data_IF_643715569333
#
_entry.id   IF_643715569333
#
_cell.length_a   1.000
_cell.length_b   1.000
_cell.length_c   1.000
_cell.angle_alpha   90.00
_cell.angle_beta   90.00
_cell.angle_gamma   90.00
#
_symmetry.space_group_name_H-M   'P 1'
#
loop_
_entity.id
_entity.type
_entity.pdbx_description
1 polymer ?
#
# COMPACT_ATOMS: atom_id res chain seq x y z
N UNK A 1 -34.15 44.15 -41.81
CA UNK A 1 -34.95 43.24 -41.26
C UNK A 1 -35.03 41.97 -41.42
N UNK A 2 -34.75 41.67 -43.09
CA UNK A 2 -35.01 40.46 -43.05
C UNK A 2 -33.54 39.01 -43.10
N UNK A 3 -32.46 39.60 -42.99
CA UNK A 3 -31.03 39.16 -43.02
C UNK A 3 -30.71 38.39 -41.34
N UNK A 4 -31.04 39.32 -40.79
CA UNK A 4 -30.80 38.94 -39.07
C UNK A 4 -31.66 37.42 -38.56
N UNK A 5 -33.02 37.35 -39.24
CA UNK A 5 -33.90 36.60 -38.79
C UNK A 5 -34.00 35.22 -39.48
N UNK A 6 -32.45 35.24 -40.44
CA UNK A 6 -32.34 34.29 -41.33
C UNK A 6 -30.99 33.60 -40.72
N UNK A 7 -29.91 34.86 -39.83
CA UNK A 7 -29.11 34.80 -39.22
C UNK A 7 -29.16 33.53 -37.81
N UNK A 8 -30.52 34.13 -37.18
CA UNK A 8 -30.63 33.38 -35.90
C UNK A 8 -31.51 32.02 -36.15
N UNK A 9 -32.03 32.01 -37.35
CA UNK A 9 -32.54 30.39 -37.76
C UNK A 9 -31.59 29.50 -38.15
N UNK A 10 -30.54 29.79 -38.85
CA UNK A 10 -29.49 28.71 -38.72
C UNK A 10 -28.65 28.44 -37.73
N UNK A 11 -28.35 29.73 -36.72
CA UNK A 11 -28.10 29.63 -35.41
C UNK A 11 -28.96 28.52 -34.29
N UNK A 12 -30.10 28.63 -34.60
CA UNK A 12 -30.77 27.76 -33.38
C UNK A 12 -31.34 26.55 -34.19
N UNK A 13 -30.99 26.26 -35.62
CA UNK A 13 -30.83 24.90 -36.50
C UNK A 13 -29.33 24.13 -35.89
N UNK A 14 -28.53 24.99 -35.65
CA UNK A 14 -27.20 24.50 -35.63
C UNK A 14 -26.83 24.16 -34.18
N UNK A 15 -27.59 24.69 -33.28
CA UNK A 15 -27.50 24.18 -31.88
C UNK A 15 -28.39 22.93 -31.49
N UNK A 16 -29.56 22.81 -32.66
CA UNK A 16 -30.25 21.69 -32.27
C UNK A 16 -29.53 20.20 -32.72
N UNK A 17 -28.82 20.90 -33.48
CA UNK A 17 -27.91 19.67 -34.44
C UNK A 17 -26.74 19.10 -33.29
N UNK A 18 -26.21 19.86 -32.40
CA UNK A 18 -25.36 19.59 -31.31
C UNK A 18 -25.96 18.73 -29.97
N UNK A 19 -27.01 18.98 -29.96
CA UNK A 19 -27.50 18.06 -28.54
C UNK A 19 -28.06 16.54 -29.13
N UNK A 20 -28.49 16.46 -29.98
CA UNK A 20 -28.45 15.00 -30.88
C UNK A 20 -27.27 13.84 -31.22
N UNK A 21 -26.56 14.73 -30.93
CA UNK A 21 -24.84 13.91 -30.89
C UNK A 21 -24.04 13.29 -29.98
N UNK A 22 -24.80 13.55 -28.49
CA UNK A 22 -24.92 12.68 -27.30
C UNK A 22 -25.76 11.59 -27.14
N UNK A 23 -26.38 11.61 -27.63
CA UNK A 23 -27.75 10.07 -27.26
C UNK A 23 -27.19 9.01 -28.23
N UNK A 24 -26.42 8.15 -27.57
CA UNK A 24 -25.56 7.20 -27.12
C UNK A 24 -26.16 5.93 -26.63
N UNK A 25 -27.48 6.29 -25.99
CA UNK A 25 -28.14 5.23 -25.06
C UNK A 25 -28.56 4.17 -25.59
N UNK A 26 -28.83 3.45 -26.38
CA UNK A 26 -29.71 3.11 -27.25
C UNK A 26 -28.47 1.87 -28.08
N UNK A 27 -27.40 1.89 -27.36
CA UNK A 27 -26.92 0.71 -28.33
C UNK A 27 -26.48 -0.63 -27.20
N UNK A 28 -27.80 -1.73 -27.27
CA UNK A 28 -27.94 -2.42 -25.98
C UNK A 28 -26.56 -3.56 -27.21
N UNK A 29 -25.18 -3.54 -26.47
CA UNK A 29 -24.42 -4.52 -26.90
C UNK A 29 -24.76 -5.87 -26.30
N UNK A 30 -25.25 -7.18 -27.01
CA UNK A 30 -25.62 -8.28 -26.73
C UNK A 30 -24.61 -9.43 -25.69
N UNK A 31 -25.06 -9.69 -24.96
CA UNK A 31 -24.15 -10.98 -23.85
C UNK A 31 -22.90 -11.28 -24.82
N UNK A 32 -21.79 -11.96 -24.27
CA UNK A 32 -20.70 -12.92 -25.40
C UNK A 32 -21.83 -14.55 -25.78
N UNK A 33 -22.21 -14.82 -26.86
CA UNK A 33 -22.85 -15.84 -27.22
C UNK A 33 -22.16 -17.21 -26.20
N UNK A 34 -21.03 -16.78 -26.06
CA UNK A 34 -19.91 -18.29 -24.91
C UNK A 34 -20.77 -18.58 -23.71
N UNK A 35 -21.25 -17.27 -23.59
CA UNK A 35 -22.20 -16.90 -21.77
C UNK A 35 -21.46 -16.05 -21.20
N UNK A 36 -21.68 -16.32 -19.82
CA UNK A 36 -21.31 -15.41 -18.53
C UNK A 36 -20.34 -16.27 -17.92
N UNK A 37 -18.91 -15.82 -17.43
CA UNK A 37 -17.85 -16.19 -16.73
C UNK A 37 -17.57 -15.67 -15.41
N UNK A 38 -17.45 -16.29 -14.27
CA UNK A 38 -17.12 -15.54 -13.17
C UNK A 38 -15.40 -16.01 -13.12
N UNK A 39 -14.55 -14.96 -12.35
CA UNK A 39 -13.19 -14.79 -12.19
C UNK A 39 -12.28 -14.27 -11.46
N UNK A 40 -11.33 -14.60 -10.99
CA UNK A 40 -10.17 -14.01 -10.04
C UNK A 40 -9.31 -13.20 -11.51
N UNK A 41 -9.69 -12.10 -11.74
CA UNK A 41 -8.74 -10.72 -12.26
C UNK A 41 -7.29 -11.05 -12.48
N UNK A 42 -7.09 -11.44 -10.81
CA UNK A 42 -5.63 -11.70 -10.63
C UNK A 42 -5.32 -12.56 -9.97
N UNK A 43 -3.91 -13.49 -9.77
CA UNK A 43 -3.98 -14.65 -9.54
C UNK A 43 -2.94 -14.94 -7.97
N UNK A 44 -2.40 -13.34 -8.09
CA UNK A 44 -1.05 -13.14 -7.27
C UNK A 44 -1.19 -11.31 -6.56
N UNK A 45 -1.91 -11.31 -5.95
CA UNK A 45 -1.93 -10.38 -6.03
C UNK A 45 -1.36 -10.00 -4.36
N UNK A 46 -0.93 -8.80 -3.95
CA UNK A 46 -0.41 -8.44 -2.63
C UNK A 46 -1.15 -6.99 -1.97
N UNK A 47 -1.75 -7.72 -0.87
CA UNK A 47 -2.12 -6.73 -0.21
C UNK A 47 -1.57 -6.25 1.20
N UNK A 48 -1.23 -4.98 1.26
CA UNK A 48 -0.51 -3.92 2.27
C UNK A 48 -1.36 -3.31 3.12
N UNK A 49 -1.99 -4.08 4.39
CA UNK A 49 -2.82 -3.51 5.74
C UNK A 49 -2.68 -1.95 5.95
N UNK A 50 -2.74 -1.11 5.36
CA UNK A 50 -1.94 0.19 6.36
C UNK A 50 -2.45 0.89 7.04
N UNK A 51 -1.54 0.66 8.72
CA UNK A 51 -2.70 1.28 9.72
C UNK A 51 -2.27 2.56 9.71
N UNK A 52 -2.91 3.06 10.84
CA UNK A 52 -3.13 4.73 10.75
C UNK A 52 -3.99 5.65 10.11
N UNK A 53 -4.15 6.44 10.19
CA UNK A 53 -4.61 7.69 9.18
C UNK A 53 -3.43 7.93 8.05
N UNK A 54 -4.24 7.79 6.33
CA UNK A 54 -3.50 8.38 5.44
C UNK A 54 -4.18 9.52 4.91
N UNK A 55 -3.95 9.93 3.23
CA UNK A 55 -4.93 10.91 2.35
C UNK A 55 -5.76 10.05 1.58
N UNK A 56 -5.47 8.69 1.72
CA UNK A 56 -6.41 7.28 0.88
C UNK A 56 -7.12 6.88 2.36
N UNK A 57 -8.44 6.24 2.07
CA UNK A 57 -9.49 5.70 2.70
C UNK A 57 -8.76 4.73 3.13
N UNK A 58 -8.32 4.11 4.25
CA UNK A 58 -7.92 3.14 4.67
C UNK A 58 -8.94 2.12 6.01
N UNK A 59 -9.94 2.48 6.04
CA UNK A 59 -10.57 2.57 7.02
C UNK A 59 -11.12 0.72 7.51
N UNK A 60 -11.29 -0.35 6.38
CA UNK A 60 -10.69 -1.10 6.18
C UNK A 60 -9.87 -1.84 6.97
N UNK A 61 -8.26 -1.28 6.25
CA UNK A 61 -7.29 -1.51 6.85
C UNK A 61 -7.35 -1.46 8.68
N UNK A 62 -7.77 -0.12 9.43
CA UNK A 62 -8.01 0.27 10.65
C UNK A 62 -8.79 -0.45 11.59
N UNK A 63 -9.81 -1.65 10.73
CA UNK A 63 -10.80 -2.28 11.06
C UNK A 63 -10.19 -3.61 10.79
N UNK A 64 -8.68 -4.29 10.48
CA UNK A 64 -8.27 -5.07 10.41
C UNK A 64 -8.68 -5.90 9.39
N UNK A 65 -9.30 -5.37 8.26
CA UNK A 65 -9.92 -5.67 7.08
C UNK A 65 -9.49 -5.71 5.84
N UNK A 66 -9.80 -6.83 5.26
CA UNK A 66 -9.74 -6.43 3.50
C UNK A 66 -10.70 -7.42 2.68
N UNK A 67 -10.93 -6.85 1.36
CA UNK A 67 -12.01 -7.63 0.64
C UNK A 67 -10.87 -8.43 -0.35
N UNK A 68 -11.40 -9.86 -0.89
CA UNK A 68 -10.78 -10.63 -1.77
C UNK A 68 -11.97 -10.42 -2.88
N UNK A 69 -11.29 -9.68 -4.28
CA UNK A 69 -12.58 -9.40 -5.43
C UNK A 69 -12.37 -10.06 -6.48
N UNK A 70 -13.69 -10.84 -6.75
CA UNK A 70 -14.01 -11.71 -8.11
C UNK A 70 -14.79 -10.63 -9.02
N UNK A 71 -14.64 -10.93 -10.58
CA UNK A 71 -15.20 -10.37 -11.41
C UNK A 71 -15.54 -11.17 -12.33
N UNK A 72 -16.79 -10.74 -13.33
CA UNK A 72 -17.30 -11.71 -14.36
C UNK A 72 -16.73 -11.35 -15.56
N UNK A 73 -16.70 -11.55 -16.75
CA UNK A 73 -16.89 -11.43 -18.54
C UNK A 73 -17.75 -12.07 -18.69
N UNK A 74 -18.34 -11.50 -20.37
CA UNK A 74 -19.53 -12.03 -20.74
C UNK A 74 -20.90 -11.39 -21.47
N UNK A 75 -20.67 -10.15 -20.06
CA UNK A 75 -22.12 -9.55 -20.57
C UNK A 75 -21.61 -8.04 -19.86
N UNK A 76 -22.05 -7.07 -20.26
CA UNK A 76 -22.34 -5.90 -20.15
C UNK A 76 -22.68 -5.53 -18.81
N UNK A 77 -23.79 -5.90 -18.47
CA UNK A 77 -24.13 -5.47 -16.95
C UNK A 77 -24.22 -6.58 -16.21
N UNK A 78 -24.08 -5.92 -15.03
CA UNK A 78 -24.03 -6.71 -13.58
C UNK A 78 -24.79 -8.25 -13.47
N UNK A 79 -24.36 -9.14 -12.48
CA UNK A 79 -25.79 -9.89 -12.21
C UNK A 79 -25.76 -9.93 -10.88
N UNK A 80 -26.97 -10.14 -10.51
CA UNK A 80 -27.51 -11.38 -9.52
C UNK A 80 -27.13 -12.55 -9.14
N UNK A 81 -25.73 -12.74 -8.77
CA UNK A 81 -25.31 -14.10 -8.89
C UNK A 81 -24.26 -13.85 -8.02
N UNK A 82 -23.06 -15.44 -7.59
CA UNK A 82 -22.61 -15.75 -6.62
C UNK A 82 -22.13 -17.02 -6.70
N UNK A 83 -20.54 -16.73 -6.34
CA UNK A 83 -19.68 -18.23 -6.43
C UNK A 83 -19.46 -18.34 -5.14
N UNK A 84 -19.56 -20.12 -5.27
CA UNK A 84 -19.06 -20.35 -4.32
C UNK A 84 -17.34 -20.21 -3.86
N UNK A 85 -16.81 -20.84 -3.06
CA UNK A 85 -15.12 -20.74 -2.39
C UNK A 85 -14.69 -21.38 -1.57
N UNK A 86 -13.95 -21.62 -1.63
CA UNK A 86 -13.03 -22.78 -0.82
C UNK A 86 -11.73 -22.76 -0.43
N UNK A 87 -11.22 -22.79 0.51
CA UNK A 87 -9.46 -22.37 0.99
C UNK A 87 -8.85 -23.80 0.59
N UNK A 88 -8.35 -23.55 -0.62
CA UNK A 88 -7.14 -25.15 -1.16
C UNK A 88 -5.79 -24.57 -0.35
N UNK A 89 -5.33 -25.19 0.60
CA UNK A 89 -3.96 -25.03 1.13
C UNK A 89 -2.71 -25.83 -0.13
N UNK A 90 -3.32 -26.42 -0.90
CA UNK A 90 -2.53 -27.28 -2.16
C UNK A 90 -1.91 -26.89 -2.85
N UNK A 91 -2.81 -25.46 -3.29
CA UNK A 91 -2.68 -24.38 -4.36
C UNK A 91 -0.73 -23.84 -3.93
N UNK A 92 0.06 -24.29 -2.67
CA UNK A 92 1.00 -23.73 -1.88
C UNK A 92 2.22 -25.01 -2.38
N UNK A 93 1.76 -26.15 -2.50
CA UNK A 93 2.38 -26.94 -2.86
C UNK A 93 3.38 -27.15 -3.81
N UNK A 94 4.82 -26.80 -3.64
CA UNK A 94 6.06 -26.75 -4.31
C UNK A 94 6.14 -25.76 -5.06
N UNK A 95 5.41 -24.27 -4.21
CA UNK A 95 5.29 -22.72 -4.81
C UNK A 95 6.18 -21.82 -3.53
N UNK A 96 7.15 -21.56 -4.56
CA UNK A 96 8.28 -20.37 -3.95
C UNK A 96 8.00 -19.03 -4.49
N UNK A 97 8.07 -17.98 -3.91
CA UNK A 97 8.19 -16.80 -4.36
C UNK A 97 9.23 -16.45 -5.01
N UNK A 98 9.86 -16.01 -6.13
CA UNK A 98 10.71 -15.56 -6.79
C UNK A 98 11.80 -13.96 -6.22
N UNK A 99 13.25 -14.56 -6.65
CA UNK A 99 13.77 -12.88 -6.07
C UNK A 99 13.75 -12.27 -7.33
N UNK A 100 14.32 -11.11 -7.91
CA UNK A 100 14.44 -10.30 -8.96
C UNK A 100 14.90 -10.96 -10.06
N UNK A 101 16.04 -11.80 -9.81
CA UNK A 101 16.68 -12.79 -10.98
C UNK A 101 16.13 -13.92 -11.05
N UNK A 102 15.08 -14.32 -10.73
CA UNK A 102 13.72 -15.62 -10.97
C UNK A 102 14.31 -16.58 -10.40
N UNK A 103 14.99 -16.39 -9.27
CA UNK A 103 14.93 -17.93 -9.06
C UNK A 103 14.07 -17.73 -7.35
N UNK A 104 14.06 -19.22 -7.42
CA UNK A 104 13.14 -19.63 -6.25
C UNK A 104 13.82 -19.31 -4.58
N UNK A 105 13.19 -18.61 -3.84
CA UNK A 105 13.81 -17.51 -2.90
C UNK A 105 13.05 -18.37 -1.42
N UNK A 106 11.66 -18.41 -1.41
CA UNK A 106 11.53 -18.93 0.05
C UNK A 106 9.88 -19.42 -0.38
N UNK A 107 9.48 -20.65 0.52
CA UNK A 107 8.04 -21.03 0.21
C UNK A 107 7.32 -20.03 0.31
N UNK A 108 6.37 -20.58 -0.64
CA UNK A 108 4.63 -20.01 -0.40
C UNK A 108 4.21 -20.30 0.24
N UNK A 109 3.60 -19.97 1.72
CA UNK A 109 3.22 -20.50 2.58
C UNK A 109 1.49 -19.89 2.95
N UNK A 110 0.39 -21.19 3.01
CA UNK A 110 -0.98 -20.90 3.34
C UNK A 110 -1.08 -20.35 4.58
N UNK A 111 -1.63 -19.33 4.59
CA UNK A 111 -2.01 -18.22 5.86
C UNK A 111 -2.81 -19.00 7.31
N UNK A 112 -2.38 -19.13 8.13
CA UNK A 112 -3.28 -20.24 8.93
C UNK A 112 -4.02 -19.61 9.95
N UNK A 113 -4.97 -20.70 9.59
CA UNK A 113 -6.17 -20.56 9.63
C UNK A 113 -6.53 -20.05 11.07
N UNK A 114 -6.03 -19.70 12.21
CA UNK A 114 -6.43 -18.39 13.08
C UNK A 114 -5.67 -17.04 13.06
N UNK A 115 -5.02 -16.84 12.10
CA UNK A 115 -4.85 -15.27 11.69
C UNK A 115 -5.92 -14.64 11.04
N UNK A 116 -7.00 -15.20 10.63
CA UNK A 116 -8.49 -14.82 9.41
C UNK A 116 -9.22 -15.19 9.67
N UNK A 117 -10.20 -14.97 9.28
CA UNK A 117 -11.87 -15.79 9.59
C UNK A 117 -12.12 -15.07 7.68
N UNK A 118 -12.89 -15.70 6.84
CA UNK A 118 -13.72 -15.06 5.72
C UNK A 118 -15.10 -14.95 6.48
N UNK A 119 -15.57 -13.55 5.75
CA UNK A 119 -16.79 -13.53 6.59
C UNK A 119 -17.88 -14.57 5.45
N UNK A 120 -17.59 -14.97 4.83
CA UNK A 120 -18.89 -15.96 3.69
C UNK A 120 -17.91 -16.71 3.08
N UNK A 121 -18.88 -18.22 2.43
CA UNK A 121 -18.29 -19.42 1.37
C UNK A 121 -18.39 -18.84 0.27
N UNK A 122 -19.13 -18.07 0.01
CA UNK A 122 -19.76 -17.07 -1.40
C UNK A 122 -19.18 -15.45 -1.10
N UNK A 123 -18.97 -15.23 -2.41
CA UNK A 123 -18.83 -13.86 -3.41
C UNK A 123 -19.70 -13.72 -3.92
N UNK A 124 -21.42 -13.22 -3.77
CA UNK A 124 -22.09 -12.29 -4.43
C UNK A 124 -21.81 -11.10 -4.97
N UNK A 125 -22.20 -10.91 -6.28
CA UNK A 125 -21.98 -9.88 -7.18
C UNK A 125 -23.23 -8.72 -7.14
N UNK A 126 -24.06 -9.29 -6.70
CA UNK A 126 -25.65 -8.39 -6.13
C UNK A 126 -25.66 -7.31 -7.42
N UNK A 127 -25.76 -7.33 -8.58
CA UNK A 127 -26.11 -6.76 -9.73
C UNK A 127 -24.96 -6.18 -10.10
N UNK A 128 -23.91 -6.51 -9.50
CA UNK A 128 -22.24 -4.93 -10.30
C UNK A 128 -21.94 -6.57 -11.10
N UNK A 129 -20.97 -6.26 -11.91
CA UNK A 129 -20.03 -6.76 -12.36
C UNK A 129 -18.64 -7.26 -11.59
N UNK A 130 -18.45 -6.97 -10.55
CA UNK A 130 -17.43 -7.70 -9.46
C UNK A 130 -18.44 -7.79 -8.32
N UNK A 131 -17.77 -8.75 -7.29
CA UNK A 131 -17.95 -9.35 -5.98
C UNK A 131 -16.80 -9.58 -5.41
N UNK A 132 -17.05 -9.68 -4.01
CA UNK A 132 -16.11 -10.32 -3.06
C UNK A 132 -16.42 -10.53 -1.67
N UNK A 133 -15.40 -11.68 -1.03
CA UNK A 133 -14.96 -11.64 0.10
C UNK A 133 -14.75 -10.95 1.56
N UNK A 134 -15.19 -10.83 2.66
CA UNK A 134 -14.79 -9.96 3.20
C UNK A 134 -13.87 -10.94 4.29
N UNK A 135 -12.72 -10.42 4.63
CA UNK A 135 -11.46 -11.08 5.61
C UNK A 135 -11.48 -10.44 6.66
N UNK A 136 -11.36 -10.64 7.70
CA UNK A 136 -11.26 -10.22 9.36
C UNK A 136 -10.09 -11.28 9.86
N UNK A 137 -8.40 -10.02 10.14
CA UNK A 137 -7.50 -10.46 10.96
C UNK A 137 -7.68 -10.78 12.07
N UNK A 138 -6.94 -11.58 12.56
CA UNK A 138 -7.09 -11.50 14.01
C UNK A 138 -5.67 -11.06 14.53
N UNK A 139 -5.67 -10.97 16.32
CA UNK A 139 -4.39 -10.21 16.80
C UNK A 139 -3.00 -11.11 16.44
N UNK A 140 -3.09 -12.22 16.39
CA UNK A 140 -2.12 -13.42 15.93
C UNK A 140 -1.77 -13.60 14.75
N UNK A 141 -2.54 -12.89 13.36
CA UNK A 141 -1.70 -11.82 12.31
C UNK A 141 -0.52 -11.36 12.41
N UNK A 142 -0.99 -10.12 13.77
CA UNK A 142 -0.38 -8.92 13.86
C UNK A 142 1.33 -8.89 15.05
N UNK A 143 0.38 -10.37 15.94
CA UNK A 143 1.64 -10.58 16.26
C UNK A 143 3.08 -11.42 15.56
N UNK A 144 2.79 -11.80 14.52
CA UNK A 144 3.43 -12.97 13.72
C UNK A 144 4.76 -11.59 12.99
N UNK A 145 6.33 -11.80 13.56
CA UNK A 145 6.91 -11.11 12.78
C UNK A 145 7.14 -11.26 11.40
N UNK A 146 6.56 -12.40 10.49
CA UNK A 146 6.52 -12.75 9.17
C UNK A 146 5.39 -12.25 8.53
N UNK A 147 4.63 -11.57 9.30
CA UNK A 147 2.90 -11.13 8.41
C UNK A 147 3.41 -9.25 8.06
N UNK A 148 4.55 -9.05 8.44
CA UNK A 148 5.28 -7.88 7.31
C UNK A 148 5.44 -7.66 6.16
N UNK A 149 6.13 -9.26 5.76
CA UNK A 149 6.77 -9.14 4.53
C UNK A 149 5.86 -10.37 3.54
N UNK A 150 5.94 -10.81 2.17
CA UNK A 150 5.14 -11.67 1.40
C UNK A 150 5.33 -12.55 2.40
N UNK A 151 4.74 -13.63 2.99
CA UNK A 151 4.67 -15.07 3.67
C UNK A 151 3.87 -15.51 3.26
N UNK A 152 2.53 -15.12 3.88
CA UNK A 152 1.31 -16.01 3.85
C UNK A 152 0.65 -15.49 2.89
N UNK A 153 -0.24 -16.31 1.86
CA UNK A 153 -1.63 -16.31 1.17
C UNK A 153 -2.75 -16.90 1.70
N UNK A 154 -4.04 -16.33 1.36
CA UNK A 154 -4.76 -16.93 1.65
C UNK A 154 -5.21 -17.52 0.03
N UNK A 155 -5.31 -19.02 0.07
CA UNK A 155 -5.51 -19.56 -1.07
C UNK A 155 -6.74 -19.95 -1.49
N UNK A 156 -7.99 -19.47 -2.18
CA UNK A 156 -8.90 -19.33 -2.67
C UNK A 156 -9.34 -20.01 -4.29
N UNK A 157 -9.80 -21.32 -3.94
CA UNK A 157 -10.48 -21.69 -5.10
C UNK A 157 -12.09 -21.75 -5.58
N UNK A 158 -12.72 -20.84 -6.76
CA UNK A 158 -14.06 -21.01 -7.21
C UNK A 158 -14.63 -22.52 -7.59
N UNK A 159 -15.91 -23.13 -6.79
CA UNK A 159 -16.36 -24.47 -6.83
C UNK A 159 -17.35 -24.53 -7.89
N UNK A 160 -18.30 -23.39 -7.62
CA UNK A 160 -19.79 -23.35 -8.27
C UNK A 160 -19.96 -21.48 -8.33
N UNK A 161 -20.90 -21.91 -9.33
CA UNK A 161 -21.62 -20.65 -9.38
C UNK A 161 -22.84 -20.55 -9.66
N UNK A 162 -23.48 -19.55 -8.94
CA UNK A 162 -25.15 -19.32 -9.47
C UNK A 162 -24.91 -17.92 -10.00
N UNK A 163 -26.30 -17.97 -11.02
CA UNK A 163 -26.45 -17.00 -12.08
C UNK A 163 -25.20 -16.44 -12.95
N UNK A 164 -24.04 -17.12 -13.42
CA UNK A 164 -23.56 -17.39 -14.10
C UNK A 164 -22.99 -18.51 -15.19
N UNK A 165 -22.55 -18.93 -16.46
CA UNK A 165 -22.57 -20.14 -17.01
C UNK A 165 -21.68 -20.64 -16.51
N UNK A 166 -20.57 -20.16 -16.39
CA UNK A 166 -19.72 -20.65 -16.16
C UNK A 166 -18.57 -19.91 -15.31
N UNK A 167 -17.33 -20.57 -14.71
CA UNK A 167 -15.79 -20.56 -14.89
C UNK A 167 -14.75 -20.79 -14.73
N UNK A 168 -13.93 -19.57 -14.88
CA UNK A 168 -12.65 -19.50 -16.02
C UNK A 168 -11.73 -20.77 -15.51
N UNK A 169 -11.84 -22.54 -15.44
CA UNK A 169 -11.02 -22.73 -15.03
C UNK A 169 -9.99 -23.21 -15.96
N UNK A 170 -9.44 -22.54 -17.39
CA UNK A 170 -8.60 -22.45 -18.13
C UNK A 170 -8.56 -23.91 -18.68
N UNK A 171 -7.70 -24.10 -19.92
CA UNK A 171 -7.25 -25.62 -20.96
C UNK A 171 -5.90 -25.87 -20.21
N UNK A 172 -6.23 -27.39 -19.40
CA UNK A 172 -5.03 -28.45 -19.68
C UNK A 172 -4.08 -28.59 -20.92
N UNK A 173 -3.36 -28.61 -20.51
CA UNK A 173 -2.54 -29.12 -22.41
C UNK A 173 -3.02 -30.85 -21.77
N UNK A 174 -2.86 -31.23 -23.21
CA UNK A 174 -3.08 -33.00 -23.39
C UNK A 174 -2.23 -33.74 -22.64
N UNK A 175 -3.37 -34.95 -22.00
CA UNK A 175 -2.68 -35.80 -20.68
C UNK A 175 -1.75 -35.22 -19.94
N UNK A 176 -1.97 -34.25 -19.19
CA UNK A 176 -1.52 -33.59 -17.56
C UNK A 176 -2.78 -33.59 -16.92
N UNK A 177 -2.02 -33.96 -15.57
CA UNK A 177 -3.13 -33.52 -14.48
C UNK A 177 -2.52 -32.62 -14.24
N UNK A 178 -3.22 -31.26 -14.13
CA UNK A 178 -2.60 -29.99 -13.78
C UNK A 178 -2.66 -29.24 -12.61
N UNK A 179 -1.36 -28.54 -12.36
CA UNK A 179 -1.19 -27.72 -11.22
C UNK A 179 -2.00 -27.01 -11.32
N UNK A 180 -3.12 -25.82 -10.51
CA UNK A 180 -3.14 -24.57 -11.13
C UNK A 180 -2.33 -23.42 -11.13
N UNK A 181 -1.19 -23.64 -10.47
CA UNK A 181 0.45 -22.77 -9.93
C UNK A 181 1.16 -22.90 -10.98
N UNK A 182 1.32 -24.09 -11.78
CA UNK A 182 2.26 -24.58 -12.54
C UNK A 182 1.59 -24.31 -13.95
N UNK A 183 2.04 -22.81 -14.22
CA UNK A 183 1.93 -22.13 -15.77
C UNK A 183 2.31 -23.31 -16.90
N UNK A 184 3.11 -24.38 -16.49
CA UNK A 184 3.48 -25.37 -17.81
C UNK A 184 2.75 -26.21 -18.16
N UNK A 185 1.54 -26.41 -17.37
CA UNK A 185 0.69 -27.63 -17.37
C UNK A 185 -0.57 -27.19 -18.15
N UNK A 186 -0.71 -25.93 -19.01
CA UNK A 186 -1.46 -25.18 -19.26
C UNK A 186 -1.56 -24.81 -20.47
N UNK A 187 -2.39 -25.19 -21.55
CA UNK A 187 -2.56 -24.66 -22.76
C UNK A 187 -3.54 -22.62 -22.60
N UNK A 188 -4.39 -22.22 -21.53
CA UNK A 188 -5.60 -21.83 -21.21
C UNK A 188 -4.98 -22.09 -19.97
N UNK A 189 -4.41 -21.18 -19.22
CA UNK A 189 -4.69 -20.48 -18.24
C UNK A 189 -5.61 -20.37 -16.96
N UNK A 190 -5.46 -21.19 -15.85
CA UNK A 190 -7.05 -21.46 -14.59
C UNK A 190 -7.01 -19.90 -14.32
N UNK A 191 -7.92 -19.43 -13.86
CA UNK A 191 -8.27 -18.02 -13.41
C UNK A 191 -9.60 -18.15 -12.41
N UNK A 192 -9.71 -19.42 -11.69
CA UNK A 192 -10.40 -19.98 -10.62
C UNK A 192 -10.18 -19.79 -9.22
N UNK A 193 -8.70 -19.45 -8.92
CA UNK A 193 -7.79 -19.49 -8.14
C UNK A 193 -7.11 -17.97 -8.19
N UNK A 194 -6.49 -17.90 -6.42
CA UNK A 194 -5.92 -16.65 -6.09
C UNK A 194 -5.55 -16.89 -4.82
N UNK A 195 -4.21 -16.50 -4.96
CA UNK A 195 -3.00 -16.78 -3.69
C UNK A 195 -2.96 -15.22 -3.43
N UNK A 196 -3.56 -14.84 -2.53
CA UNK A 196 -3.84 -13.52 -1.95
C UNK A 196 -2.90 -13.12 -0.64
N UNK A 197 -1.88 -12.85 -1.12
CA UNK A 197 -1.24 -12.43 0.09
C UNK A 197 -1.06 -10.80 0.96
N UNK A 198 -0.95 -11.12 1.94
CA UNK A 198 -1.23 -10.23 2.35
C UNK A 198 -0.29 -10.08 4.17
N UNK A 199 0.12 -8.58 3.91
CA UNK A 199 0.97 -8.21 4.72
C UNK A 199 0.17 -6.95 5.34
N UNK A 200 1.05 -6.27 6.43
CA UNK A 200 1.03 -4.84 7.09
C UNK A 200 1.76 -3.99 7.76
N UNK A 201 1.77 -2.58 7.63
CA UNK A 201 2.70 -1.51 7.71
C UNK A 201 1.81 -0.93 9.01
N UNK A 202 2.69 -0.88 9.77
CA UNK A 202 2.17 0.05 11.24
C UNK A 202 2.11 0.78 10.66
N UNK A 203 1.43 1.77 12.22
CA UNK A 203 0.92 3.45 11.75
C UNK A 203 2.10 4.06 10.80
N UNK A 204 3.18 3.83 11.55
CA UNK A 204 4.92 4.77 11.28
C UNK A 204 5.42 4.44 10.51
N UNK A 205 5.09 3.42 9.73
CA UNK A 205 5.59 3.12 8.72
C UNK A 205 5.55 4.22 7.55
N UNK A 206 6.34 4.34 6.72
CA UNK A 206 5.84 5.56 5.76
C UNK A 206 8.03 6.05 5.32
N UNK A 207 7.70 7.04 4.11
CA UNK A 207 8.88 7.61 3.54
C UNK A 207 8.15 8.64 4.26
N UNK A 208 9.52 9.75 4.46
CA UNK A 208 9.27 10.85 5.88
C UNK A 208 10.26 12.03 4.71
N UNK A 209 10.51 13.30 4.96
CA UNK A 209 11.35 14.39 4.67
C UNK A 209 11.72 14.48 5.69
N UNK A 210 12.99 14.95 6.15
CA UNK A 210 13.98 14.50 7.75
C UNK A 210 14.88 15.94 7.48
N UNK A 211 13.92 16.57 8.17
CA UNK A 211 14.79 18.63 8.76
C UNK A 211 14.77 17.78 10.21
N UNK A 212 16.20 19.16 10.63
CA UNK A 212 16.72 19.42 11.83
C UNK A 212 18.19 19.79 11.69
N UNK A 213 18.82 18.97 12.96
CA UNK A 213 19.52 19.62 13.75
C UNK A 213 20.77 18.51 14.14
N UNK A 214 21.93 18.18 13.68
CA UNK A 214 22.69 17.48 14.63
C UNK A 214 24.23 17.94 14.88
N UNK A 215 24.12 17.36 15.82
CA UNK A 215 25.73 18.26 16.69
C UNK A 215 26.27 16.32 17.05
N UNK A 216 27.81 16.85 16.11
CA UNK A 216 28.23 15.66 16.15
C UNK A 216 29.97 15.83 16.06
N UNK A 217 29.85 15.31 17.49
CA UNK A 217 31.07 15.42 18.30
C UNK A 217 31.92 14.48 17.86
N UNK A 218 33.19 14.62 17.56
CA UNK A 218 34.25 14.15 16.69
C UNK A 218 35.74 13.84 17.75
N UNK A 219 35.94 13.31 18.20
CA UNK A 219 37.48 13.55 19.42
C UNK A 219 37.65 14.61 20.58
N UNK A 220 36.35 15.23 20.42
CA UNK A 220 36.03 16.09 21.53
C UNK A 220 35.28 17.29 21.01
N UNK A 221 35.54 17.24 19.45
CA UNK A 221 35.52 18.47 18.67
C UNK A 221 33.81 18.44 18.50
N UNK A 222 32.97 19.25 18.91
CA UNK A 222 31.79 19.42 18.13
C UNK A 222 31.16 19.87 16.70
N UNK A 223 30.45 19.78 15.56
CA UNK A 223 30.45 20.53 15.00
C UNK A 223 29.00 20.17 14.58
N UNK A 224 27.72 21.04 14.19
CA UNK A 224 26.67 21.74 14.32
C UNK A 224 26.65 21.08 12.40
N UNK A 225 25.63 20.39 12.06
CA UNK A 225 25.32 19.55 10.91
C UNK A 225 23.42 20.41 10.53
N UNK A 226 23.04 21.19 9.97
CA UNK A 226 21.60 21.61 10.03
C UNK A 226 21.31 20.75 8.33
N UNK A 227 20.33 20.48 8.82
CA UNK A 227 19.46 19.62 7.02
C UNK A 227 18.14 20.29 7.01
N UNK A 228 18.05 20.92 7.59
CA UNK A 228 16.94 22.54 7.29
C UNK A 228 16.35 22.16 8.96
N UNK A 229 16.27 23.47 9.11
CA UNK A 229 15.29 24.30 10.54
C UNK A 229 14.41 24.55 9.84
N UNK A 230 13.48 23.72 10.14
CA UNK A 230 11.30 23.83 10.05
C UNK A 230 11.03 25.27 10.63
N UNK A 231 11.86 25.66 12.11
CA UNK A 231 11.18 26.98 12.69
C UNK A 231 11.17 28.04 11.67
N UNK A 232 12.35 28.18 10.69
CA UNK A 232 12.55 29.20 9.65
C UNK A 232 11.18 28.96 8.71
N UNK A 233 10.66 27.58 8.38
CA UNK A 233 10.07 27.61 7.45
C UNK A 233 8.50 28.38 7.74
N UNK A 234 8.08 28.53 9.02
CA UNK A 234 6.76 28.41 9.78
C UNK A 234 6.63 29.86 9.71
N UNK A 235 7.32 30.99 9.53
CA UNK A 235 7.56 32.20 9.74
C UNK A 235 7.09 33.01 8.38
N UNK A 236 6.99 32.04 6.78
CA UNK A 236 6.49 32.77 5.64
C UNK A 236 5.89 32.07 4.85
N UNK A 237 4.87 31.72 5.62
CA UNK A 237 3.29 30.65 5.14
C UNK A 237 3.07 31.44 3.40
N UNK A 238 2.97 32.22 3.18
CA UNK A 238 2.84 33.12 1.96
C UNK A 238 3.97 32.49 0.92
N UNK A 239 5.15 32.13 1.17
CA UNK A 239 5.67 31.68 -0.01
C UNK A 239 6.83 30.36 -0.08
N UNK A 240 5.31 29.31 0.71
CA UNK A 240 5.68 28.49 0.50
C UNK A 240 4.97 27.80 -1.01
N UNK A 241 6.31 27.90 -1.32
CA UNK A 241 5.46 27.66 -3.08
C UNK A 241 5.50 25.65 -2.95
N UNK A 242 4.92 25.27 -3.99
CA UNK A 242 4.86 23.79 -4.24
C UNK A 242 5.47 22.64 -4.28
N UNK A 243 6.71 23.06 -3.75
CA UNK A 243 7.56 22.01 -3.86
C UNK A 243 8.99 22.39 -2.83
N UNK A 244 8.54 22.07 -1.61
CA UNK A 244 9.43 22.45 -0.44
C UNK A 244 10.53 21.60 0.13
N UNK A 245 10.44 20.56 -1.47
CA UNK A 245 12.10 19.44 -1.23
C UNK A 245 12.95 20.84 -2.22
N UNK A 246 14.15 20.54 -0.92
CA UNK A 246 15.27 21.20 -1.69
C UNK A 246 16.28 20.69 -1.36
N UNK A 247 17.45 20.58 -2.06
CA UNK A 247 19.05 20.08 -2.03
C UNK A 247 19.63 19.75 -0.40
N UNK A 248 19.14 20.53 0.29
CA UNK A 248 19.08 19.96 1.95
C UNK A 248 18.25 19.42 2.37
N UNK A 249 17.09 18.44 1.79
CA UNK A 249 16.40 18.11 2.28
C UNK A 249 16.88 16.59 2.23
N UNK A 250 16.77 15.81 3.20
CA UNK A 250 16.61 14.34 3.60
C UNK A 250 15.77 13.52 3.41
N UNK A 251 15.42 12.58 2.77
CA UNK A 251 14.36 11.73 2.25
C UNK A 251 14.57 10.11 3.01
N UNK A 252 13.90 9.60 3.94
CA UNK A 252 14.46 8.84 4.52
C UNK A 252 12.91 7.62 4.92
N UNK A 253 13.07 6.60 5.06
CA UNK A 253 12.17 5.89 5.26
C UNK A 253 11.63 5.05 6.38
N UNK A 254 10.96 5.11 7.41
CA UNK A 254 10.60 4.36 8.29
C UNK A 254 9.73 2.94 8.54
N UNK A 255 10.32 2.36 8.55
CA UNK A 255 9.99 0.13 8.39
C UNK A 255 9.29 -0.35 9.42
N UNK A 256 7.87 -0.78 9.33
CA UNK A 256 7.79 -1.84 9.85
C UNK A 256 8.47 -3.19 10.82
N UNK A 257 8.92 -2.72 12.48
CA UNK A 257 9.85 -4.06 13.21
C UNK A 257 8.42 -5.19 13.81
N UNK A 258 7.24 -4.27 13.61
CA UNK A 258 6.01 -5.31 14.78
C UNK A 258 4.79 -4.09 14.97
N UNK A 259 4.18 -4.12 15.36
CA UNK A 259 2.47 -3.38 15.79
C UNK A 259 3.19 -2.27 16.32
N UNK A 260 4.06 -2.06 17.12
CA UNK A 260 4.72 -1.22 18.37
C UNK A 260 6.14 -0.88 17.80
N UNK A 261 6.40 -1.18 17.08
CA UNK A 261 8.29 -0.89 16.74
C UNK A 261 8.18 -0.41 15.40
N UNK A 262 9.15 0.36 14.76
CA UNK A 262 9.11 1.16 13.65
C UNK A 262 11.18 1.28 14.06
N UNK A 263 11.67 0.82 12.60
CA UNK A 263 13.17 0.45 12.70
C UNK A 263 12.82 1.86 11.67
N UNK A 264 14.08 2.94 11.85
CA UNK A 264 14.52 4.51 11.43
C UNK A 264 15.77 3.93 10.86
N UNK A 265 16.29 3.84 10.09
CA UNK A 265 17.86 3.86 9.10
C UNK A 265 18.55 5.50 9.48
N UNK A 266 19.16 5.39 10.08
CA UNK A 266 19.73 7.37 10.14
C UNK A 266 21.45 7.00 9.92
N UNK A 267 21.77 8.38 8.51
CA UNK A 267 23.48 8.76 8.70
C UNK A 267 23.69 10.29 9.16
N UNK A 268 24.69 9.76 9.43
CA UNK A 268 25.05 11.31 10.00
C UNK A 268 26.33 11.83 9.12
N UNK A 269 26.53 12.87 9.24
CA UNK A 269 27.83 13.40 8.06
C UNK A 269 28.94 13.92 9.45
N UNK A 270 29.81 12.70 9.31
CA UNK A 270 31.15 13.54 9.89
C UNK A 270 32.31 14.00 9.08
N UNK A 271 33.53 14.64 9.97
CA UNK A 271 34.45 15.08 9.21
C UNK A 271 34.73 14.39 8.01
N UNK A 272 34.62 12.81 8.21
CA UNK A 272 35.40 12.15 6.77
C UNK A 272 33.61 11.77 6.46
N UNK A 273 34.27 10.43 6.45
CA UNK A 273 32.94 9.33 5.33
C UNK A 273 31.60 9.34 6.85
N UNK A 274 30.64 9.97 6.09
CA UNK A 274 29.15 9.36 6.82
C UNK A 274 29.03 8.20 7.75
N UNK A 275 28.53 8.22 8.57
CA UNK A 275 28.47 6.91 9.45
C UNK A 275 26.78 6.47 9.74
N UNK A 276 26.55 5.38 10.00
CA UNK A 276 25.09 4.91 10.17
C UNK A 276 24.84 4.37 11.14
N UNK A 277 23.71 4.21 11.40
CA UNK A 277 22.79 2.92 12.06
C UNK A 277 21.32 2.86 12.04
N UNK A 278 20.75 1.73 12.47
CA UNK A 278 19.67 1.46 12.65
C UNK A 278 18.84 1.76 14.01
N UNK A 279 18.10 2.87 13.81
CA UNK A 279 17.28 3.26 15.25
C UNK A 279 16.37 2.02 15.52
N UNK A 280 16.02 1.74 16.45
CA UNK A 280 14.45 1.41 16.88
C UNK A 280 13.30 2.24 17.25
N UNK A 281 12.24 2.57 17.40
CA UNK A 281 11.52 3.85 17.73
C UNK A 281 9.73 2.63 18.15
N UNK A 282 10.34 2.45 19.53
CA UNK A 282 8.94 1.95 20.70
C UNK A 282 7.88 2.61 20.64
N UNK A 283 6.77 2.46 19.98
CA UNK A 283 5.40 3.31 20.42
C UNK A 283 4.68 2.83 21.48
N UNK A 284 4.31 4.04 22.02
CA UNK A 284 2.87 3.93 23.10
C UNK A 284 1.91 5.05 22.92
N UNK A 285 0.96 4.55 22.43
CA UNK A 285 0.11 5.90 21.83
C UNK A 285 0.71 6.09 21.06
N UNK A 286 1.26 7.79 20.79
CA UNK A 286 1.64 8.89 20.13
C UNK A 286 2.93 9.11 20.61
N UNK A 287 3.59 8.92 21.75
CA UNK A 287 4.79 8.85 22.40
C UNK A 287 5.73 7.58 22.07
N UNK A 288 7.16 7.96 21.73
CA UNK A 288 8.11 6.85 21.51
C UNK A 288 9.06 7.00 22.89
N UNK A 289 10.34 5.80 22.69
CA UNK A 289 11.08 5.82 22.80
C UNK A 289 12.29 5.31 21.84
N UNK A 290 13.61 6.05 21.68
CA UNK A 290 14.63 5.63 21.00
C UNK A 290 15.57 4.77 21.08
N UNK A 291 15.76 3.14 20.63
CA UNK A 291 17.24 2.55 21.12
C UNK A 291 17.48 1.72 19.91
N UNK A 292 18.37 1.09 19.83
CA UNK A 292 19.48 0.37 18.71
C UNK A 292 19.57 -1.05 19.09
N UNK A 293 19.55 -2.24 18.12
CA UNK A 293 20.09 -3.08 18.32
C UNK A 293 21.47 -3.31 17.73
N UNK A 294 21.56 -2.54 17.12
CA UNK A 294 23.00 -2.17 16.22
C UNK A 294 24.62 -2.52 17.44
N UNK A 295 25.49 -3.09 17.05
CA UNK A 295 26.40 -4.01 17.69
C UNK A 295 27.51 -2.40 17.56
N UNK A 296 28.13 -2.01 18.94
CA UNK A 296 28.96 -1.06 19.32
C UNK A 296 28.53 0.28 19.20
N UNK A 297 27.15 0.26 18.83
CA UNK A 297 26.18 1.46 19.17
C UNK A 297 25.56 1.81 20.13
N UNK A 298 25.39 2.81 20.59
CA UNK A 298 24.19 2.77 21.92
C UNK A 298 23.07 4.24 21.55
N UNK A 299 22.02 4.04 21.56
CA UNK A 299 21.19 5.14 21.36
C UNK A 299 20.03 5.33 22.08
N UNK A 300 19.68 6.49 22.66
CA UNK A 300 18.52 6.70 23.68
C UNK A 300 17.87 8.03 23.59
N UNK A 301 16.43 7.90 23.56
CA UNK A 301 15.92 9.25 23.24
C UNK A 301 14.36 9.48 23.47
N UNK A 302 13.74 10.22 22.89
CA UNK A 302 12.50 10.21 22.91
C UNK A 302 11.49 10.92 21.59
N UNK A 303 10.05 10.57 21.35
CA UNK A 303 9.88 11.26 20.88
C UNK A 303 7.96 11.33 20.81
N UNK A 304 7.60 12.32 19.59
CA UNK A 304 6.18 12.46 19.64
C UNK A 304 5.15 12.31 17.54
N UNK A 305 4.88 11.29 17.66
CA UNK A 305 3.72 10.96 16.69
C UNK A 305 2.64 12.44 16.86
N UNK A 306 2.63 13.08 15.93
CA UNK A 306 1.40 14.17 15.83
C UNK A 306 0.38 14.08 14.40
N UNK A 307 -0.66 13.73 14.47
CA UNK A 307 -1.30 13.30 13.85
C UNK A 307 -2.33 14.59 12.73
N UNK A 308 -2.12 14.58 11.35
CA UNK A 308 -2.60 15.66 11.08
C UNK A 308 -4.17 16.03 11.62
N UNK A 309 -4.15 17.40 11.47
CA UNK A 309 -5.56 17.87 12.12
C UNK A 309 -5.87 17.89 13.74
N UNK A 310 -4.97 17.67 14.49
CA UNK A 310 -4.99 17.75 15.90
C UNK A 310 -4.19 19.39 16.32
N UNK A 311 -5.15 19.72 17.76
CA UNK A 311 -4.80 20.70 17.92
C UNK A 311 -3.21 21.13 18.64
N UNK A 312 -2.69 19.88 18.94
CA UNK A 312 -1.34 19.83 19.32
C UNK A 312 -0.47 20.42 17.89
N UNK A 313 -1.05 20.27 16.91
CA UNK A 313 -0.22 20.28 15.63
C UNK A 313 0.25 21.99 15.40
N UNK A 314 1.53 22.65 16.23
CA UNK A 314 2.02 23.90 15.90
C UNK A 314 2.14 24.12 14.58
N UNK A 315 1.90 23.15 13.67
CA UNK A 315 1.96 23.09 11.90
C UNK A 315 0.54 22.60 11.27
N UNK A 316 -0.29 23.22 11.71
CA UNK A 316 -1.77 23.14 11.30
C UNK A 316 -1.63 23.55 9.88
N UNK A 317 -1.04 24.60 9.64
CA UNK A 317 -0.36 25.52 8.27
C UNK A 317 0.29 24.69 7.37
N UNK A 318 1.45 23.50 8.01
CA UNK A 318 1.94 22.83 6.87
C UNK A 318 1.26 21.58 6.15
N UNK A 319 1.94 22.51 4.73
CA UNK A 319 0.72 21.64 3.56
C UNK A 319 1.88 21.14 2.64
N UNK A 320 1.84 19.92 2.26
CA UNK A 320 2.78 19.48 1.56
C UNK A 320 1.91 18.78 0.16
N UNK A 321 2.39 19.59 -0.33
CA UNK A 321 1.70 19.00 -2.33
C UNK A 321 -0.29 19.58 -1.93
N UNK A 322 -0.97 19.15 -3.09
CA UNK A 322 -2.15 19.03 -3.48
C UNK A 322 -3.05 18.19 -3.56
N UNK A 323 -4.57 17.87 -3.11
CA UNK A 323 -5.03 16.82 -3.56
C UNK A 323 -6.03 17.53 -3.94
N UNK A 324 -6.47 17.36 -5.69
CA UNK A 324 -7.66 17.86 -6.38
C UNK A 324 -7.39 19.68 -6.10
N UNK A 325 -6.62 20.06 -5.95
CA UNK A 325 -6.36 21.67 -5.80
C UNK A 325 -6.28 21.71 -4.13
N UNK A 326 -6.63 21.20 -3.27
CA UNK A 326 -6.72 21.53 -1.85
C UNK A 326 -5.20 21.03 -1.15
N UNK A 327 -4.63 21.87 -0.29
CA UNK A 327 -3.44 21.57 0.18
C UNK A 327 -3.74 20.57 1.34
N UNK A 328 -2.65 19.63 1.40
CA UNK A 328 -2.90 18.66 2.18
C UNK A 328 -2.06 18.26 3.37
N UNK A 329 -2.54 18.30 4.53
CA UNK A 329 -1.86 18.27 6.02
C UNK A 329 -1.59 17.12 5.69
N UNK A 330 -0.28 17.20 6.90
CA UNK A 330 0.89 15.39 7.03
C UNK A 330 1.01 15.35 8.62
N UNK A 331 0.67 14.37 8.83
CA UNK A 331 1.38 13.65 10.03
C UNK A 331 2.81 13.80 9.93
N UNK A 332 3.62 14.31 11.40
CA UNK A 332 4.49 14.80 12.13
C UNK A 332 5.44 13.70 12.87
N UNK A 333 6.40 13.22 12.95
CA UNK A 333 7.35 12.65 14.10
C UNK A 333 8.25 13.26 14.27
N UNK A 334 8.27 13.57 15.49
CA UNK A 334 9.63 14.62 16.16
C UNK A 334 10.27 13.76 16.91
N UNK A 335 11.97 13.87 17.23
CA UNK A 335 12.44 13.15 17.70
C UNK A 335 13.80 13.56 18.28
N UNK A 336 13.73 13.67 19.72
CA UNK A 336 15.20 13.99 20.27
C UNK A 336 15.77 12.65 21.03
N UNK A 337 17.13 12.80 20.55
CA UNK A 337 17.72 11.38 20.75
C UNK A 337 19.71 11.91 20.71
N UNK A 338 20.60 10.72 20.97
CA UNK A 338 21.64 10.89 20.94
C UNK A 338 22.07 9.29 21.03
N UNK A 339 22.98 8.97 20.17
CA UNK A 339 23.31 8.16 19.46
C UNK A 339 25.01 8.33 19.70
N UNK A 340 25.70 6.81 19.80
CA UNK A 340 27.22 6.42 20.27
C UNK A 340 27.63 5.71 19.75
N UNK A 341 28.46 6.05 18.97
CA UNK A 341 29.50 5.20 18.26
C UNK A 341 30.99 5.04 19.20
N UNK A 342 30.35 3.89 19.92
CA UNK A 342 31.95 3.59 20.99
C UNK A 342 32.98 3.01 20.10
N UNK A 343 33.00 2.46 18.99
CA UNK A 343 34.43 2.04 17.90
C UNK A 343 34.62 3.19 17.50
N UNK A 344 33.87 4.19 17.10
CA UNK A 344 34.77 5.45 16.70
C UNK A 344 34.86 6.63 17.18
N UNK A 345 34.59 6.50 18.43
CA UNK A 345 34.49 8.26 19.41
C UNK A 345 33.75 9.25 18.94
N UNK A 346 32.89 8.83 18.27
CA UNK A 346 32.00 9.67 17.76
C UNK A 346 30.29 9.47 18.73
N UNK A 347 30.18 10.63 19.19
CA UNK A 347 28.28 11.40 19.53
C UNK A 347 28.04 12.25 18.86
N UNK A 348 26.54 11.52 18.35
CA UNK A 348 25.47 12.14 18.02
C UNK A 348 24.40 12.75 18.66
N UNK A 349 24.33 14.01 18.95
CA UNK A 349 22.59 14.61 19.71
C UNK A 349 21.94 15.28 18.57
N UNK A 350 20.46 14.99 18.67
CA UNK A 350 20.35 15.66 17.44
C UNK A 350 18.62 16.02 17.91
N UNK A 351 18.01 16.89 17.44
CA UNK A 351 16.34 17.34 17.43
C UNK A 351 15.94 17.00 15.32
N UNK A 352 15.21 16.02 15.54
CA UNK A 352 14.84 15.60 14.25
C UNK A 352 12.85 16.06 14.30
N UNK A 353 12.91 16.68 12.86
CA UNK A 353 11.14 16.42 12.53
C UNK A 353 10.87 15.65 11.25
N UNK A 354 10.25 14.80 11.12
CA UNK A 354 10.03 14.42 10.13
C UNK A 354 8.92 14.04 9.98
N UNK A 355 8.47 14.76 8.34
CA UNK A 355 7.05 15.07 7.44
C UNK A 355 6.55 13.14 6.68
N UNK A 356 5.37 13.03 7.16
CA UNK A 356 5.14 12.06 6.35
C UNK A 356 5.13 12.32 4.52
N UNK A 357 6.05 11.84 4.04
CA UNK A 357 5.62 12.21 2.26
C UNK A 357 4.85 11.33 1.64
N UNK A 358 5.00 9.90 1.71
CA UNK A 358 3.57 9.22 1.24
C UNK A 358 3.78 7.35 2.15
N UNK A 359 2.79 7.05 1.81
CA UNK A 359 2.57 5.62 2.98
C UNK A 359 2.21 4.40 1.21
N UNK A 360 2.26 5.11 0.44
CA UNK A 360 1.82 4.04 -0.93
C UNK A 360 1.35 3.09 -0.71
N UNK A 361 -0.08 3.85 0.38
CA UNK A 361 -1.24 2.74 0.50
C UNK A 361 -2.15 2.49 -1.13
N UNK A 362 -1.94 2.78 -1.65
CA UNK A 362 -2.67 2.92 -3.60
C UNK A 362 -1.84 1.99 -4.66
N UNK A 363 -0.65 1.62 -4.01
CA UNK A 363 0.12 0.77 -4.88
C UNK A 363 -0.75 -0.46 -4.92
N UNK A 364 -1.03 -0.83 -6.24
CA UNK A 364 -1.18 -2.30 -6.50
C UNK A 364 0.34 -3.41 -6.93
N UNK A 365 0.21 -3.93 -6.11
CA UNK A 365 1.58 -4.86 -6.20
C UNK A 365 1.22 -6.18 -6.09
N UNK A 366 1.91 -7.10 -6.62
CA UNK A 366 2.24 -8.53 -6.97
C UNK A 366 3.08 -8.84 -7.10
N UNK A 367 3.26 -10.73 -6.50
CA UNK A 367 4.33 -11.79 -6.52
C UNK A 367 4.35 -12.58 -7.61
N UNK A 368 5.96 -12.83 -8.17
CA UNK A 368 6.00 -14.09 -8.95
C UNK A 368 6.23 -14.84 -8.23
N UNK A 369 6.17 -15.91 -8.63
CA UNK A 369 6.18 -17.38 -8.61
C UNK A 369 6.96 -18.67 -9.45
N UNK A 370 7.28 -19.59 -8.79
CA UNK A 370 7.88 -20.45 -9.34
C UNK A 370 7.45 -22.23 -8.81
N UNK A 371 7.35 -22.76 -9.62
CA UNK A 371 6.87 -24.25 -9.50
C UNK A 371 8.08 -24.87 -9.29
N UNK A 372 8.28 -25.67 -8.18
CA UNK A 372 8.87 -26.56 -8.15
C UNK A 372 8.35 -27.88 -8.42
N UNK A 373 9.42 -28.73 -9.80
CA UNK A 373 8.88 -30.31 -9.60
C UNK A 373 9.35 -31.14 -8.61
#
# INVERSE_FOLDING_TARGET
MKLKNYIYGIALGALSLTVASCYNADRDFPDYEGGTTAYFAYQFPVRSLILGNDIYDNTLDNAHKCQIWATMGGAYGGRDAYVDIVVDESLCDNLYYMDANGNAEKPVLPMPTSYYNLLSSTIPYNGDSRGYVEVQFTDAFFADPKAIDNTYVIPLVMTNVTGFDHILTGTPREGLTPSRTNTEDWDVLAKDYVLYCVKYKNPWHAKYIRRGVDNVTENGTTTEVVRQDFSLINTDLEHYTENPVNANDEVCEINTKNMTQAIFPVSFKTSGASISCNLILTFSGNQCTVSTDDENVTASGSGEFITKGTEKSEYKSFQWGSMNGQPVQRDILRLAYEVNFSDKNIQVSTNDTLFVQTRESNQKVFFSTKYMK
#
